data_IF_503185545453
#
_entry.id   IF_503185545453
#
_cell.length_a   1.000
_cell.length_b   1.000
_cell.length_c   1.000
_cell.angle_alpha   90.00
_cell.angle_beta   90.00
_cell.angle_gamma   90.00
#
_symmetry.space_group_name_H-M   'P 1'
#
loop_
_entity.id
_entity.type
_entity.pdbx_description
1 polymer ?
#
# COMPACT_ATOMS: atom_id res chain seq x y z
N UNK A 1 -3.12 29.07 -1.34
CA UNK A 1 -4.07 28.36 -0.68
C UNK A 1 -5.39 28.57 -1.81
N UNK A 2 -5.88 29.96 -2.77
CA UNK A 2 -7.04 30.17 -3.37
C UNK A 2 -6.81 28.63 -5.01
N UNK A 3 -5.63 28.53 -5.26
CA UNK A 3 -5.90 27.68 -6.70
C UNK A 3 -6.38 25.83 -6.03
N UNK A 4 -6.23 26.02 -4.85
CA UNK A 4 -6.42 24.41 -4.02
C UNK A 4 -7.87 24.59 -4.01
N UNK A 5 -8.64 25.58 -3.94
CA UNK A 5 -9.94 25.41 -3.53
C UNK A 5 -10.64 25.54 -5.07
N UNK A 6 -10.43 26.25 -5.90
CA UNK A 6 -10.74 26.07 -7.38
C UNK A 6 -10.42 24.77 -8.17
N UNK A 7 -10.00 24.08 -7.88
CA UNK A 7 -9.27 22.59 -8.35
C UNK A 7 -10.55 21.95 -8.21
N UNK A 8 -10.80 21.91 -6.31
CA UNK A 8 -11.47 21.21 -5.83
C UNK A 8 -13.41 21.29 -6.12
N UNK A 9 -13.50 22.60 -6.53
CA UNK A 9 -14.68 23.17 -7.18
C UNK A 9 -15.27 23.03 -8.33
N UNK A 10 -14.02 22.28 -9.41
CA UNK A 10 -13.98 22.40 -10.66
C UNK A 10 -14.31 20.76 -10.55
N UNK A 11 -14.35 19.65 -9.46
CA UNK A 11 -13.95 18.32 -9.07
C UNK A 11 -15.39 17.41 -9.14
N UNK A 12 -16.17 18.17 -8.73
CA UNK A 12 -17.56 17.55 -9.03
C UNK A 12 -19.04 17.72 -9.75
N UNK A 13 -17.96 17.84 -11.23
CA UNK A 13 -18.97 17.08 -12.04
C UNK A 13 -19.02 15.98 -12.51
N UNK A 14 -19.60 15.26 -12.05
CA UNK A 14 -19.88 13.43 -12.48
C UNK A 14 -20.40 13.16 -13.93
N UNK A 15 -19.55 12.54 -14.83
CA UNK A 15 -20.00 12.27 -15.99
C UNK A 15 -21.66 11.27 -16.05
N UNK A 16 -22.34 11.24 -17.02
CA UNK A 16 -23.60 10.83 -16.39
C UNK A 16 -23.84 9.18 -16.64
N UNK A 17 -22.53 8.40 -17.16
CA UNK A 17 -22.33 6.84 -16.33
C UNK A 17 -21.85 6.63 -14.73
N UNK A 18 -21.56 8.42 -14.64
CA UNK A 18 -20.85 8.19 -13.09
C UNK A 18 -21.90 8.44 -12.39
N UNK A 19 -22.83 9.62 -12.87
CA UNK A 19 -24.23 9.87 -11.97
C UNK A 19 -25.29 8.64 -11.58
N UNK A 20 -25.57 7.93 -12.70
CA UNK A 20 -25.81 6.76 -13.19
C UNK A 20 -25.37 5.41 -12.11
N UNK A 21 -24.35 5.13 -11.62
CA UNK A 21 -23.50 4.20 -11.02
C UNK A 21 -23.64 4.84 -9.79
N UNK A 22 -23.85 6.01 -9.49
CA UNK A 22 -23.84 6.71 -7.70
C UNK A 22 -25.46 6.10 -7.51
N UNK A 23 -26.40 6.85 -8.59
CA UNK A 23 -27.73 6.67 -8.07
C UNK A 23 -28.26 5.00 -8.27
N UNK A 24 -27.59 4.25 -8.91
CA UNK A 24 -27.64 2.65 -8.71
C UNK A 24 -27.69 2.34 -6.95
N UNK A 25 -26.29 2.54 -6.50
CA UNK A 25 -26.12 2.36 -5.71
C UNK A 25 -26.59 3.41 -3.67
N UNK A 26 -27.20 4.31 -4.46
CA UNK A 26 -27.89 5.17 -3.17
C UNK A 26 -29.32 3.90 -2.77
N UNK A 27 -30.08 3.47 -4.27
CA UNK A 27 -31.09 2.13 -4.15
C UNK A 27 -30.60 1.11 -2.99
N UNK A 28 -29.40 1.29 -2.84
CA UNK A 28 -29.18 0.06 -2.12
C UNK A 28 -29.83 0.21 -0.32
N UNK A 29 -30.17 -0.21 0.20
CA UNK A 29 -30.57 -0.83 1.58
C UNK A 29 -29.23 -0.46 2.56
N UNK A 30 -28.72 0.48 2.93
CA UNK A 30 -27.41 0.44 4.18
C UNK A 30 -28.22 -0.18 5.45
N UNK A 31 -27.99 -0.83 6.19
CA UNK A 31 -28.02 -1.63 7.43
C UNK A 31 -27.02 -0.97 8.55
N UNK A 32 -27.34 -0.04 9.07
CA UNK A 32 -26.22 -0.04 10.14
C UNK A 32 -26.93 -0.11 11.67
N UNK A 33 -26.75 -1.56 11.88
CA UNK A 33 -27.12 -2.03 13.25
C UNK A 33 -25.46 -2.25 14.22
N UNK A 34 -26.03 -1.65 15.61
CA UNK A 34 -25.75 -1.82 16.98
C UNK A 34 -24.57 -1.69 17.37
N UNK A 35 -24.09 -1.29 18.22
CA UNK A 35 -22.84 -1.14 19.53
C UNK A 35 -23.19 -2.73 20.05
N UNK A 36 -22.41 -3.72 19.61
CA UNK A 36 -22.76 -4.99 20.74
C UNK A 36 -21.14 -5.58 20.56
N UNK A 37 -20.65 -5.80 21.74
CA UNK A 37 -19.03 -6.95 21.87
C UNK A 37 -19.31 -7.97 21.02
N UNK A 38 -19.54 -8.00 19.82
CA UNK A 38 -19.36 -9.10 19.14
C UNK A 38 -18.10 -9.61 18.43
N UNK A 39 -17.33 -11.02 19.51
CA UNK A 39 -15.99 -11.60 18.68
C UNK A 39 -16.26 -11.44 17.14
N UNK A 40 -14.65 -11.10 16.73
CA UNK A 40 -14.79 -11.16 15.19
C UNK A 40 -14.58 -12.93 14.80
N UNK A 41 -15.22 -13.79 14.12
CA UNK A 41 -15.14 -14.99 13.67
C UNK A 41 -13.87 -14.94 13.02
N UNK A 42 -13.00 -16.16 12.95
CA UNK A 42 -11.66 -16.24 12.00
C UNK A 42 -12.71 -16.88 10.85
N UNK A 43 -13.10 -15.87 10.08
CA UNK A 43 -12.97 -16.45 8.48
C UNK A 43 -12.44 -17.79 7.64
N UNK A 44 -12.70 -18.79 7.40
CA UNK A 44 -12.15 -19.80 7.01
C UNK A 44 -11.25 -19.20 5.56
N UNK A 45 -9.93 -19.68 5.10
CA UNK A 45 -9.44 -18.73 4.12
C UNK A 45 -9.95 -19.77 2.81
N UNK A 46 -10.24 -19.18 1.93
CA UNK A 46 -11.22 -19.78 0.76
C UNK A 46 -10.59 -18.86 -0.25
N UNK A 47 -10.31 -19.54 -1.60
CA UNK A 47 -10.09 -18.67 -3.26
C UNK A 47 -11.60 -18.00 -3.25
N UNK A 48 -12.85 -17.98 -2.67
CA UNK A 48 -13.84 -17.60 -3.16
C UNK A 48 -13.82 -15.66 -2.96
N UNK A 49 -14.36 -15.07 -4.08
CA UNK A 49 -14.69 -13.93 -3.56
C UNK A 49 -15.27 -13.52 -2.56
N UNK A 50 -14.62 -12.86 -1.87
CA UNK A 50 -14.93 -11.85 -0.39
C UNK A 50 -15.38 -11.16 -0.75
N UNK A 51 -16.74 -10.78 0.21
CA UNK A 51 -17.56 -8.88 0.31
C UNK A 51 -16.22 -8.10 0.50
N UNK A 52 -16.57 -6.60 0.07
CA UNK A 52 -15.38 -5.22 0.95
C UNK A 52 -16.19 -5.25 1.85
N UNK A 53 -15.23 -4.74 3.15
CA UNK A 53 -15.56 -3.86 3.96
C UNK A 53 -15.89 -2.48 3.78
N UNK A 54 -16.63 -1.77 4.72
CA UNK A 54 -17.23 -0.29 4.33
C UNK A 54 -16.32 0.28 3.78
N UNK A 55 -15.19 0.43 4.85
CA UNK A 55 -14.11 1.51 4.12
C UNK A 55 -13.91 1.38 2.34
N UNK A 56 -13.63 -0.39 2.56
CA UNK A 56 -13.01 -0.94 1.25
C UNK A 56 -14.21 -0.37 0.12
N UNK A 57 -14.94 -0.57 0.44
CA UNK A 57 -16.54 -0.62 -0.70
C UNK A 57 -16.11 1.37 -0.80
N UNK A 58 -16.23 2.22 -0.07
CA UNK A 58 -16.29 3.84 0.11
C UNK A 58 -14.76 4.03 -1.20
N UNK A 59 -13.64 3.72 -0.54
CA UNK A 59 -12.64 3.79 -1.74
C UNK A 59 -12.28 3.11 -2.99
N UNK A 60 -12.80 2.05 -3.41
CA UNK A 60 -13.02 1.18 -4.12
C UNK A 60 -14.37 1.95 -5.11
N UNK A 61 -15.30 2.45 -4.35
CA UNK A 61 -16.39 3.36 -5.68
C UNK A 61 -15.90 4.72 -5.81
N UNK A 62 -14.80 5.26 -4.75
CA UNK A 62 -14.73 6.91 -5.78
C UNK A 62 -13.55 6.62 -6.12
N UNK A 63 -12.86 5.51 -6.73
CA UNK A 63 -11.77 5.23 -7.36
C UNK A 63 -12.54 4.67 -9.23
N UNK A 64 -13.15 4.44 -8.58
CA UNK A 64 -14.17 3.94 -10.30
C UNK A 64 -14.85 5.32 -10.84
N UNK A 65 -15.62 6.45 -9.57
CA UNK A 65 -15.85 7.86 -10.02
C UNK A 65 -14.46 8.93 -10.40
N UNK A 66 -13.24 8.75 -9.89
CA UNK A 66 -12.51 9.59 -10.57
C UNK A 66 -11.77 8.76 -11.67
N UNK A 67 -11.43 10.05 -12.63
CA UNK A 67 -10.67 9.90 -14.09
C UNK A 67 -9.20 10.04 -13.69
N UNK A 68 -8.93 8.49 -13.24
CA UNK A 68 -7.03 8.41 -13.52
C UNK A 68 -6.41 9.21 -12.35
N UNK A 69 -6.17 9.53 -11.75
CA UNK A 69 -5.52 10.61 -10.63
C UNK A 69 -5.05 9.48 -9.45
N UNK A 70 -3.88 9.81 -9.10
CA UNK A 70 -3.02 9.09 -7.77
C UNK A 70 -3.85 9.26 -6.78
N UNK A 71 -5.14 9.80 -6.28
CA UNK A 71 -5.97 10.47 -5.37
C UNK A 71 -5.56 9.61 -4.02
N UNK A 72 -5.62 8.38 -3.92
CA UNK A 72 -5.49 7.45 -2.97
C UNK A 72 -3.98 6.78 -2.78
N UNK A 73 -2.95 7.26 -3.91
CA UNK A 73 -1.81 6.69 -3.91
C UNK A 73 -0.97 7.40 -2.98
N UNK A 74 -0.03 6.53 -1.59
CA UNK A 74 0.30 7.19 -0.89
C UNK A 74 2.29 6.75 -1.14
N UNK A 75 2.81 7.96 -1.19
CA UNK A 75 4.26 7.66 -1.43
C UNK A 75 4.79 7.77 -0.05
N UNK A 76 5.64 7.25 0.29
CA UNK A 76 6.95 7.36 1.79
C UNK A 76 8.30 7.41 0.98
N UNK A 77 8.61 7.90 1.76
CA UNK A 77 10.41 7.62 1.92
C UNK A 77 11.13 8.00 3.21
N UNK A 78 11.89 6.68 3.12
CA UNK A 78 13.05 6.02 4.23
C UNK A 78 14.22 6.69 3.94
N UNK A 79 14.94 7.76 4.70
CA UNK A 79 15.97 8.03 4.51
C UNK A 79 16.96 6.73 5.56
N UNK A 80 17.55 6.06 4.97
CA UNK A 80 18.40 4.90 5.25
C UNK A 80 20.10 5.05 5.59
N UNK A 81 20.47 5.09 6.77
CA UNK A 81 22.00 5.27 7.22
C UNK A 81 22.96 4.28 7.55
N UNK A 82 23.75 3.86 6.82
CA UNK A 82 25.01 2.85 7.44
C UNK A 82 25.30 2.02 6.28
N UNK A 83 25.96 0.95 6.55
CA UNK A 83 25.82 -0.27 5.50
C UNK A 83 24.66 -1.14 5.47
N UNK A 84 24.11 -1.61 4.26
CA UNK A 84 22.79 -1.69 3.42
C UNK A 84 23.10 -3.46 3.26
N UNK A 85 22.29 -3.97 3.87
CA UNK A 85 22.24 -5.29 2.87
C UNK A 85 20.90 -5.93 2.26
N UNK A 86 21.24 -5.35 1.00
CA UNK A 86 20.37 -5.11 0.45
C UNK A 86 19.05 -6.50 0.18
N UNK A 87 19.55 -7.81 0.12
CA UNK A 87 19.03 -8.75 0.03
C UNK A 87 17.90 -9.10 1.16
N UNK A 88 18.66 -8.79 2.43
CA UNK A 88 18.19 -8.57 3.46
C UNK A 88 16.90 -7.72 3.72
N UNK A 89 16.77 -6.61 3.18
CA UNK A 89 16.04 -5.60 3.08
C UNK A 89 14.48 -6.21 1.69
N UNK A 90 14.91 -6.86 0.85
CA UNK A 90 14.15 -7.33 -0.07
C UNK A 90 13.23 -8.79 0.63
N UNK A 91 14.53 -9.54 1.36
CA UNK A 91 13.96 -10.46 1.49
C UNK A 91 12.42 -9.98 3.03
N UNK A 92 12.91 -9.29 3.70
CA UNK A 92 12.09 -8.63 4.63
C UNK A 92 11.00 -8.22 4.21
N UNK A 93 10.96 -7.30 2.83
CA UNK A 93 9.68 -6.87 2.39
C UNK A 93 8.66 -7.66 2.03
N UNK A 94 8.93 -8.66 1.20
CA UNK A 94 8.76 -9.99 0.75
C UNK A 94 7.96 -11.13 1.74
N UNK A 95 9.33 -10.88 3.25
CA UNK A 95 8.22 -11.64 4.15
C UNK A 95 6.91 -10.97 4.81
N UNK A 96 7.07 -9.44 5.04
CA UNK A 96 5.32 -8.59 5.35
C UNK A 96 4.32 -9.04 4.50
N UNK A 97 4.60 -8.67 3.30
CA UNK A 97 3.78 -9.42 1.97
C UNK A 97 3.24 -10.51 2.42
N UNK A 98 4.48 -11.77 2.61
CA UNK A 98 3.41 -12.74 2.55
C UNK A 98 2.57 -13.33 3.93
N UNK A 99 3.00 -12.47 4.75
CA UNK A 99 2.25 -12.44 6.33
C UNK A 99 0.98 -11.80 6.19
N UNK A 100 0.74 -10.62 5.44
CA UNK A 100 -0.51 -10.01 5.22
C UNK A 100 -1.00 -9.80 4.26
N UNK A 101 -2.42 -10.08 4.59
CA UNK A 101 -3.16 -10.71 3.77
C UNK A 101 -3.96 -9.53 2.83
N UNK A 102 -3.63 -8.34 3.58
CA UNK A 102 -4.20 -6.97 2.42
C UNK A 102 -3.08 -6.57 1.33
N UNK A 103 -1.80 -7.37 1.79
CA UNK A 103 -0.91 -6.29 0.86
C UNK A 103 -0.69 -7.39 -0.58
N UNK A 104 -1.46 -8.67 -0.43
CA UNK A 104 -1.74 -9.49 -1.56
C UNK A 104 -3.60 -9.46 -2.10
N UNK A 105 -3.99 -8.10 -1.56
CA UNK A 105 -5.20 -8.44 -2.37
C UNK A 105 -5.67 -7.44 -3.11
N UNK A 106 -6.27 -8.07 -4.65
CA UNK A 106 -7.22 -6.91 -5.73
C UNK A 106 -8.36 -7.10 -4.96
N UNK A 107 -8.87 -6.21 -5.66
CA UNK A 107 -10.63 -5.89 -5.91
C UNK A 107 -11.17 -5.57 -7.28
N UNK A 108 -12.31 -6.46 -7.53
CA UNK A 108 -12.80 -6.77 -8.72
C UNK A 108 -14.31 -6.40 -8.82
N UNK A 109 -15.02 -5.57 -9.80
CA UNK A 109 -16.08 -6.26 -9.62
C UNK A 109 -16.66 -7.16 -10.38
N UNK A 110 -18.03 -7.85 -9.78
CA UNK A 110 -18.42 -9.08 -10.35
C UNK A 110 -19.87 -8.73 -10.40
N UNK A 111 -20.69 -8.89 -11.68
CA UNK A 111 -21.82 -8.07 -12.08
C UNK A 111 -22.11 -6.69 -11.19
N UNK A 112 -21.14 -5.57 -11.31
CA UNK A 112 -21.09 -4.50 -10.49
C UNK A 112 -20.71 -4.47 -9.37
N UNK A 113 -21.18 -5.71 -8.12
CA UNK A 113 -20.49 -6.01 -6.92
C UNK A 113 -18.94 -6.11 -6.90
N UNK A 114 -18.59 -5.04 -6.00
CA UNK A 114 -16.84 -5.27 -5.83
C UNK A 114 -16.41 -6.49 -4.97
N UNK A 115 -15.71 -7.21 -5.57
CA UNK A 115 -15.19 -8.36 -4.32
C UNK A 115 -13.73 -8.29 -4.44
N UNK A 116 -13.45 -8.92 -3.34
CA UNK A 116 -12.09 -8.63 -3.42
C UNK A 116 -11.22 -10.05 -3.00
N UNK A 117 -10.43 -10.65 -3.14
CA UNK A 117 -9.51 -11.75 -3.87
C UNK A 117 -8.16 -11.50 -3.76
N UNK A 118 -7.60 -11.95 -2.83
CA UNK A 118 -6.38 -12.48 -1.73
C UNK A 118 -5.82 -13.43 -2.46
N UNK A 119 -4.74 -13.15 -3.45
CA UNK A 119 -3.56 -13.84 -4.08
C UNK A 119 -3.14 -14.66 -2.66
N UNK A 120 -2.50 -16.04 -3.20
CA UNK A 120 -2.04 -16.90 -1.76
C UNK A 120 -0.57 -16.25 -1.63
N UNK A 121 -0.05 -16.73 -2.76
CA UNK A 121 1.70 -16.16 -2.70
C UNK A 121 1.68 -14.78 -3.59
N UNK A 122 2.60 -13.82 -2.96
CA UNK A 122 2.93 -12.72 -4.38
C UNK A 122 4.71 -12.24 -3.64
N UNK A 123 5.18 -11.81 -4.50
CA UNK A 123 7.02 -11.42 -4.68
C UNK A 123 7.36 -10.10 -5.01
N UNK A 124 7.11 -9.36 -4.88
CA UNK A 124 7.50 -8.20 -5.18
C UNK A 124 9.12 -7.74 -5.68
N UNK A 125 9.63 -7.83 -6.63
CA UNK A 125 10.89 -6.85 -6.32
C UNK A 125 11.60 -5.97 -5.77
N UNK A 126 12.86 -5.99 -5.32
CA UNK A 126 13.15 -4.59 -4.85
C UNK A 126 13.85 -3.75 -5.94
N UNK A 127 13.37 -3.05 -6.94
CA UNK A 127 14.57 -2.17 -7.85
C UNK A 127 15.43 -1.48 -6.86
N UNK A 128 16.80 -1.35 -7.46
CA UNK A 128 17.84 -0.61 -7.22
C UNK A 128 18.74 0.33 -7.92
N UNK A 129 18.18 1.58 -7.92
CA UNK A 129 18.49 2.35 -8.32
C UNK A 129 20.29 3.21 -7.50
N UNK A 130 20.91 2.69 -8.81
CA UNK A 130 22.61 3.04 -8.11
C UNK A 130 22.34 4.78 -8.58
N UNK A 131 22.27 6.08 -7.61
CA UNK A 131 22.76 7.15 -7.93
C UNK A 131 24.31 7.39 -7.64
N UNK A 132 25.01 6.84 -7.06
CA UNK A 132 26.22 7.31 -6.42
C UNK A 132 27.26 7.67 -7.53
N UNK A 133 26.74 6.96 -8.69
CA UNK A 133 27.91 7.40 -9.69
C UNK A 133 27.58 8.76 -10.29
N UNK A 134 26.35 9.69 -9.98
CA UNK A 134 26.55 10.72 -10.97
C UNK A 134 27.11 12.41 -10.04
N UNK A 135 27.01 13.35 -10.80
CA UNK A 135 27.51 14.28 -10.08
C UNK A 135 26.25 14.78 -9.08
N UNK A 136 26.49 16.04 -8.18
CA UNK A 136 25.54 15.87 -7.25
C UNK A 136 24.33 16.48 -7.48
N UNK A 137 24.63 17.57 -8.62
CA UNK A 137 23.83 18.30 -9.10
C UNK A 137 22.61 17.48 -10.09
N UNK A 138 23.40 16.59 -10.98
CA UNK A 138 22.72 15.20 -11.60
C UNK A 138 21.73 14.02 -10.72
N UNK A 139 22.45 14.00 -9.46
CA UNK A 139 22.02 12.73 -8.51
C UNK A 139 21.01 13.70 -8.09
N UNK A 140 20.73 15.02 -7.83
CA UNK A 140 19.43 15.84 -6.88
C UNK A 140 18.28 15.41 -8.26
N UNK A 141 18.46 15.52 -9.14
CA UNK A 141 17.72 16.23 -10.21
C UNK A 141 17.44 14.58 -10.51
N UNK A 142 17.86 13.22 -10.71
CA UNK A 142 17.30 12.09 -10.23
C UNK A 142 16.41 11.53 -9.66
N UNK A 143 16.68 11.76 -8.39
CA UNK A 143 16.30 11.34 -7.12
C UNK A 143 14.77 11.53 -7.42
N UNK A 144 14.69 13.22 -7.54
CA UNK A 144 13.29 13.50 -7.41
C UNK A 144 12.68 13.67 -8.79
N UNK A 145 13.49 12.82 -9.56
CA UNK A 145 12.34 12.75 -10.80
C UNK A 145 12.14 11.14 -10.20
N UNK A 146 12.69 10.11 -9.27
CA UNK A 146 11.91 8.77 -9.07
C UNK A 146 11.07 9.07 -8.25
N UNK A 147 10.96 10.10 -7.35
CA UNK A 147 9.98 10.54 -5.90
C UNK A 147 8.90 11.05 -6.99
N UNK A 148 8.77 11.94 -7.43
CA UNK A 148 7.81 12.45 -8.27
C UNK A 148 6.85 10.86 -9.32
N UNK A 149 7.53 10.30 -9.94
CA UNK A 149 6.96 9.25 -10.40
C UNK A 149 6.35 8.01 -9.82
N UNK A 150 7.09 8.15 -8.26
CA UNK A 150 6.76 7.31 -7.73
C UNK A 150 5.27 8.02 -7.01
N UNK A 151 5.37 8.55 -6.37
CA UNK A 151 4.38 9.71 -6.20
C UNK A 151 2.89 9.96 -7.19
N UNK A 152 3.33 9.77 -8.29
CA UNK A 152 2.50 9.73 -9.58
C UNK A 152 1.71 8.19 -9.89
N UNK A 153 2.53 7.35 -9.48
CA UNK A 153 1.95 6.20 -10.24
C UNK A 153 0.28 5.76 -9.69
N UNK A 154 0.38 5.46 -10.60
CA UNK A 154 -1.61 4.74 -10.64
C UNK A 154 -1.81 3.15 -10.50
N UNK A 155 -2.23 2.91 -9.50
CA UNK A 155 -2.38 1.15 -9.12
C UNK A 155 -3.83 1.30 -9.99
N UNK A 156 -3.65 -0.06 -10.51
CA UNK A 156 -5.24 -0.87 -10.66
C UNK A 156 -5.45 -1.53 -9.90
N UNK A 157 -6.85 -0.96 -9.14
CA UNK A 157 -7.18 -2.17 -8.13
C UNK A 157 -7.53 -3.66 -8.35
N UNK A 158 -7.74 -3.98 -10.19
CA UNK A 158 -8.25 -4.95 -9.94
C UNK A 158 -6.75 -5.87 -10.13
N UNK A 159 -5.70 -5.72 -10.04
CA UNK A 159 -3.82 -5.86 -10.49
C UNK A 159 -3.42 -5.62 -9.02
N UNK A 160 -3.11 -7.38 -8.26
CA UNK A 160 -1.63 -7.16 -7.41
C UNK A 160 -0.56 -7.06 -8.25
N UNK A 161 0.38 -6.49 -7.29
CA UNK A 161 0.08 -5.67 -5.79
C UNK A 161 -0.37 -3.95 -5.90
N UNK A 162 -0.92 -3.96 -5.40
CA UNK A 162 -1.34 -2.69 -4.93
C UNK A 162 -0.12 -1.53 -3.89
N UNK A 163 1.01 -2.41 -3.81
CA UNK A 163 2.15 -1.47 -3.81
C UNK A 163 3.44 -1.51 -4.18
N UNK A 164 4.85 -0.48 -4.19
CA UNK A 164 5.73 -0.96 -4.90
C UNK A 164 6.79 -0.48 -4.09
N UNK A 165 7.90 -0.58 -3.99
CA UNK A 165 9.01 -0.63 -3.05
C UNK A 165 9.83 -0.24 -4.30
N UNK A 166 11.44 0.64 -3.97
CA UNK A 166 12.40 1.14 -4.57
C UNK A 166 13.44 1.32 -3.66
N UNK A 167 14.40 1.40 -3.36
CA UNK A 167 15.49 1.51 -2.96
C UNK A 167 16.79 2.45 -3.94
N UNK A 168 16.81 3.64 -3.33
CA UNK A 168 17.71 4.50 -4.23
C UNK A 168 19.19 4.64 -3.21
N UNK A 169 20.40 4.61 -4.07
CA UNK A 169 21.49 4.69 -3.04
C UNK A 169 22.14 5.87 -3.67
N UNK A 170 22.65 7.06 -2.75
CA UNK A 170 22.72 8.10 -2.37
C UNK A 170 24.20 8.39 -2.73
N UNK A 171 25.09 7.41 -1.40
CA UNK A 171 26.26 7.30 -1.26
C UNK A 171 26.20 5.57 -0.51
N UNK A 172 27.78 5.30 0.00
CA UNK A 172 27.71 3.91 0.50
C UNK A 172 27.07 3.66 1.86
N UNK A 173 26.78 4.80 2.25
CA UNK A 173 26.21 4.74 3.40
C UNK A 173 25.00 5.47 3.76
N UNK A 174 24.29 5.91 2.36
CA UNK A 174 23.04 6.44 2.64
C UNK A 174 21.96 6.06 1.36
N UNK A 175 21.26 5.76 1.85
CA UNK A 175 20.23 5.16 0.88
C UNK A 175 19.07 5.55 1.07
N UNK A 176 17.85 6.26 0.13
CA UNK A 176 16.39 6.39 0.29
C UNK A 176 15.54 5.29 0.05
N UNK A 177 15.18 4.40 1.02
CA UNK A 177 13.90 3.14 0.44
C UNK A 177 12.43 4.01 0.31
N UNK A 178 12.03 3.99 -1.08
CA UNK A 178 10.47 4.20 -1.07
C UNK A 178 9.70 3.29 -0.95
N UNK A 179 8.19 3.59 -0.43
CA UNK A 179 7.03 2.48 -0.39
C UNK A 179 6.02 3.11 -0.95
N UNK A 180 5.80 3.20 -2.32
CA UNK A 180 4.50 3.53 -2.67
C UNK A 180 2.92 2.73 -2.49
N UNK A 181 2.20 2.87 -1.77
CA UNK A 181 1.05 1.91 -1.76
C UNK A 181 -0.56 2.57 -1.43
N UNK A 182 -1.47 2.24 -1.73
CA UNK A 182 -2.74 2.10 -1.91
C UNK A 182 -3.41 2.38 -0.85
N UNK A 183 -4.49 3.42 -0.62
CA UNK A 183 -4.98 3.70 0.98
C UNK A 183 -5.95 2.09 1.04
N UNK A 184 -6.46 1.92 -0.04
CA UNK A 184 -7.58 0.81 0.09
C UNK A 184 -6.78 -0.49 0.88
N UNK A 185 -5.49 -0.67 1.13
CA UNK A 185 -5.02 -1.86 1.52
C UNK A 185 -3.65 -1.03 2.42
N UNK A 186 -3.87 -0.10 3.13
CA UNK A 186 -3.39 0.45 4.07
C UNK A 186 -3.77 1.75 4.74
N UNK A 187 -3.75 2.03 5.64
CA UNK A 187 -3.56 3.31 6.92
C UNK A 187 -2.63 3.92 7.62
N UNK A 188 -3.07 4.84 8.45
CA UNK A 188 -2.01 5.86 8.93
C UNK A 188 -1.17 4.66 10.50
N UNK A 189 -2.04 3.69 10.50
CA UNK A 189 -1.20 2.51 11.35
C UNK A 189 -0.57 1.71 11.91
N UNK A 190 -0.88 1.45 10.34
CA UNK A 190 -0.54 0.35 8.91
C UNK A 190 1.02 0.21 8.94
N UNK A 191 1.49 2.00 8.98
CA UNK A 191 2.97 2.58 8.62
C UNK A 191 3.75 1.84 10.18
N UNK A 192 3.04 2.01 11.45
CA UNK A 192 3.81 1.56 12.79
C UNK A 192 4.06 0.31 12.77
N UNK A 193 3.06 -0.33 12.13
CA UNK A 193 3.03 -2.40 12.35
C UNK A 193 4.04 -2.70 10.84
N UNK A 194 4.29 -1.90 9.95
CA UNK A 194 5.14 -2.33 8.61
C UNK A 194 6.30 -1.57 9.04
N UNK A 195 6.74 -1.06 9.87
CA UNK A 195 7.98 -0.38 9.81
C UNK A 195 8.89 -1.13 11.33
N UNK A 196 7.67 -1.48 12.31
CA UNK A 196 8.39 -2.46 13.52
C UNK A 196 8.95 -4.08 12.84
N UNK A 197 7.76 -4.49 11.78
CA UNK A 197 8.35 -5.55 11.19
C UNK A 197 9.56 -5.34 10.22
N UNK A 198 9.55 -4.59 9.50
CA UNK A 198 10.53 -4.43 8.67
C UNK A 198 12.22 -4.20 9.15
N UNK A 199 12.24 -3.70 10.59
CA UNK A 199 13.33 -3.70 11.33
C UNK A 199 13.42 -5.00 12.07
N UNK A 200 12.63 -5.47 12.54
CA UNK A 200 12.86 -7.45 13.18
C UNK A 200 13.53 -7.84 12.26
N UNK A 201 12.36 -8.16 11.30
CA UNK A 201 12.98 -8.96 9.63
C UNK A 201 14.18 -8.82 9.33
N UNK A 202 14.82 -7.10 8.71
CA UNK A 202 15.93 -7.33 8.21
C UNK A 202 17.17 -7.67 9.34
N UNK A 203 16.79 -7.11 10.59
CA UNK A 203 17.72 -7.42 11.42
C UNK A 203 18.05 -9.44 11.14
N UNK A 204 17.08 -10.12 11.04
CA UNK A 204 16.98 -11.46 11.54
C UNK A 204 17.91 -11.93 10.09
N UNK A 205 17.46 -11.44 8.87
CA UNK A 205 17.68 -11.86 7.96
C UNK A 205 19.31 -11.59 7.06
N UNK A 206 19.53 -9.99 7.94
CA UNK A 206 21.12 -9.61 8.07
C UNK A 206 21.91 -10.31 8.65
N UNK A 207 21.36 -10.91 10.07
CA UNK A 207 22.23 -11.84 10.72
C UNK A 207 22.16 -13.63 10.43
N UNK A 208 21.58 -13.77 9.11
CA UNK A 208 21.60 -14.91 8.60
C UNK A 208 20.31 -16.13 9.04
N UNK A 209 19.49 -15.26 10.26
CA UNK A 209 18.10 -15.56 11.19
C UNK A 209 17.08 -16.04 10.16
N UNK A 210 15.86 -16.76 10.67
CA UNK A 210 14.79 -16.91 9.69
C UNK A 210 13.67 -15.93 10.59
N UNK A 211 12.94 -15.66 9.60
CA UNK A 211 11.70 -14.90 10.48
C UNK A 211 11.05 -15.11 11.38
N UNK A 212 10.93 -16.36 11.93
CA UNK A 212 10.34 -17.00 13.50
C UNK A 212 11.48 -16.02 14.42
N UNK A 213 12.68 -15.93 14.23
CA UNK A 213 13.15 -15.57 15.33
C UNK A 213 13.13 -13.66 15.51
N UNK A 214 12.45 -13.04 14.28
CA UNK A 214 12.41 -11.88 14.47
C UNK A 214 11.21 -11.71 15.52
N UNK A 215 10.04 -12.19 15.59
CA UNK A 215 8.87 -12.24 16.42
C UNK A 215 9.29 -12.83 17.60
N UNK A 216 10.33 -13.70 17.85
CA UNK A 216 10.23 -14.25 19.16
C UNK A 216 10.96 -13.16 20.56
N UNK A 217 11.70 -12.18 19.94
CA UNK A 217 12.33 -11.29 21.15
C UNK A 217 11.67 -9.58 20.53
N UNK A 218 10.78 -9.85 20.08
CA UNK A 218 9.37 -8.46 20.21
C UNK A 218 9.11 -8.80 22.31
N UNK A 219 9.31 -7.81 22.56
CA UNK A 219 8.32 -7.86 24.07
C UNK A 219 6.84 -7.44 23.70
N UNK A 220 6.45 -9.15 24.24
CA UNK A 220 5.06 -9.13 24.47
C UNK A 220 4.32 -7.99 25.84
N UNK A 221 3.54 -6.90 25.15
CA UNK A 221 3.09 -6.22 25.72
C UNK A 221 1.79 -6.64 26.40
N UNK A 222 2.19 -6.91 27.71
CA UNK A 222 0.95 -6.88 28.47
C UNK A 222 -0.25 -6.41 28.46
N UNK A 223 -1.20 -6.61 28.31
CA UNK A 223 -2.67 -5.90 28.30
C UNK A 223 -2.61 -4.72 29.88
#
# INVERSE_FOLDING_TARGET
>A
MKEISEQYQKRLTLSNAKRALLEQRLQGKFNMGGTSSHSIPRHPRSDAPTPLSFAEQRLWFLEELEERYPTYTIPFGFRLKGQLNVAALEQSVNEIVRRHDTLRTSFTAIKGVPHKQILSTLTLPLPVHDLRQFPAAERDKRLQTLVQQEARYLFDLAQCPLLRVALLRLADQEHLFLLTIHHIVYDGWSIGVFMRELSALYNAFATGKSSRSAFLCAPQIAN
#
